data_IF_542867230736
#
_entry.id   IF_542867230736
#
_cell.length_a   1.000
_cell.length_b   1.000
_cell.length_c   1.000
_cell.angle_alpha   90.00
_cell.angle_beta   90.00
_cell.angle_gamma   90.00
#
_symmetry.space_group_name_H-M   'P 1'
#
loop_
_entity.id
_entity.type
_entity.pdbx_description
1 polymer ?
#
# COMPACT_ATOMS: atom_id res chain seq x y z
N UNK A 1 -7.27 26.20 -50.37
CA UNK A 1 -7.17 24.69 -49.52
C UNK A 1 -7.09 24.99 -47.95
N UNK A 2 -7.94 24.69 -47.22
CA UNK A 2 -7.44 25.32 -46.25
C UNK A 2 -7.58 23.62 -44.78
N UNK A 3 -6.07 23.62 -45.01
CA UNK A 3 -5.20 22.59 -43.73
C UNK A 3 -6.40 23.17 -42.76
N UNK A 4 -7.00 22.08 -42.13
CA UNK A 4 -7.80 22.13 -41.06
C UNK A 4 -6.70 21.48 -40.05
N UNK A 5 -5.78 22.17 -39.24
CA UNK A 5 -5.06 21.76 -37.81
C UNK A 5 -6.00 21.26 -37.00
N UNK A 6 -5.96 19.26 -37.25
CA UNK A 6 -6.65 18.81 -36.60
C UNK A 6 -6.02 18.74 -34.68
N UNK A 7 -6.11 20.13 -34.11
CA UNK A 7 -5.37 20.12 -32.60
C UNK A 7 -6.31 19.00 -31.88
N UNK A 8 -5.14 17.79 -31.63
CA UNK A 8 -5.68 16.75 -30.50
C UNK A 8 -6.19 17.74 -29.37
N UNK A 9 -7.08 17.59 -28.45
CA UNK A 9 -7.42 17.91 -27.52
C UNK A 9 -7.29 16.95 -26.38
N UNK A 10 -6.42 16.83 -25.63
CA UNK A 10 -5.80 16.37 -24.65
C UNK A 10 -6.60 15.96 -23.23
N UNK A 11 -6.70 14.69 -23.12
CA UNK A 11 -7.31 14.36 -21.99
C UNK A 11 -6.89 14.82 -20.42
N UNK A 12 -7.61 15.94 -20.02
CA UNK A 12 -7.58 16.46 -18.53
C UNK A 12 -8.20 15.45 -17.51
N UNK A 13 -6.94 15.31 -16.70
CA UNK A 13 -7.52 14.40 -15.04
C UNK A 13 -6.90 14.92 -14.26
N UNK A 14 -7.51 15.43 -13.44
CA UNK A 14 -7.18 15.24 -11.99
C UNK A 14 -6.58 14.68 -11.14
N UNK A 15 -5.78 14.12 -10.28
CA UNK A 15 -5.16 13.54 -9.38
C UNK A 15 -4.67 14.24 -7.86
N UNK A 16 -4.61 13.46 -7.48
CA UNK A 16 -4.83 13.89 -5.55
C UNK A 16 -3.37 12.80 -5.39
N UNK A 17 -2.42 13.11 -4.59
CA UNK A 17 -1.43 11.99 -4.18
C UNK A 17 -1.25 12.57 -2.80
N UNK A 18 -1.50 11.44 -2.20
CA UNK A 18 -1.38 11.69 -0.54
C UNK A 18 -0.48 10.70 0.13
N UNK A 19 0.58 10.97 0.94
CA UNK A 19 1.80 10.20 1.07
C UNK A 19 2.44 11.41 2.25
N UNK A 20 2.63 10.52 3.24
CA UNK A 20 4.11 11.96 4.17
C UNK A 20 5.05 11.93 3.92
N UNK A 21 5.75 10.96 2.58
CA UNK A 21 6.47 10.79 2.53
C UNK A 21 7.41 12.16 1.42
N UNK A 22 7.62 13.35 0.94
CA UNK A 22 7.82 13.98 0.39
C UNK A 22 8.33 13.59 -0.98
N UNK A 23 9.42 12.47 -1.01
CA UNK A 23 10.64 11.59 -2.11
C UNK A 23 9.75 10.96 -3.10
N UNK A 24 8.52 10.22 -1.98
CA UNK A 24 7.55 9.25 -2.63
C UNK A 24 6.35 9.91 -3.57
N UNK A 25 5.90 11.27 -3.27
CA UNK A 25 5.07 12.22 -3.92
C UNK A 25 5.99 12.74 -5.18
N UNK A 26 7.04 12.89 -5.28
CA UNK A 26 8.31 13.66 -6.17
C UNK A 26 8.00 12.64 -7.23
N UNK A 27 8.32 11.47 -6.84
CA UNK A 27 8.86 10.12 -7.44
C UNK A 27 6.98 9.97 -8.12
N UNK A 28 6.08 9.84 -7.38
CA UNK A 28 4.45 9.92 -8.43
C UNK A 28 4.59 10.67 -9.44
N UNK A 29 4.85 12.26 -8.92
CA UNK A 29 4.44 13.17 -9.74
C UNK A 29 5.06 13.09 -10.83
N UNK A 30 6.32 12.55 -10.93
CA UNK A 30 7.19 12.40 -12.42
C UNK A 30 7.22 11.35 -12.76
N UNK A 31 6.52 10.26 -12.70
CA UNK A 31 6.13 9.40 -13.23
C UNK A 31 4.76 9.75 -13.95
N UNK A 32 3.73 10.37 -13.66
CA UNK A 32 2.45 10.37 -13.62
C UNK A 32 2.49 11.39 -14.85
N UNK A 33 3.46 12.61 -14.97
CA UNK A 33 3.30 13.38 -15.78
C UNK A 33 4.22 13.06 -16.99
N UNK A 34 4.83 11.81 -16.99
CA UNK A 34 5.76 11.41 -18.42
C UNK A 34 4.54 10.19 -19.26
N UNK A 35 3.61 9.94 -18.40
CA UNK A 35 2.60 8.98 -18.88
C UNK A 35 2.10 9.49 -20.24
N UNK A 36 2.08 9.21 -21.21
CA UNK A 36 1.60 9.62 -22.33
C UNK A 36 1.32 11.17 -22.56
N UNK A 37 2.50 11.72 -22.66
CA UNK A 37 1.64 13.15 -22.82
C UNK A 37 1.20 13.72 -23.84
N UNK A 38 0.63 12.88 -25.07
CA UNK A 38 0.36 13.31 -26.36
C UNK A 38 -1.05 13.42 -26.02
N UNK A 39 -2.01 12.35 -25.27
CA UNK A 39 -2.71 12.31 -25.05
C UNK A 39 -3.13 12.61 -23.50
N UNK A 40 -2.59 13.38 -22.46
CA UNK A 40 -3.11 13.01 -21.19
C UNK A 40 -2.92 14.72 -21.00
N UNK A 41 -3.30 15.17 -19.95
CA UNK A 41 -2.62 16.49 -19.34
C UNK A 41 -2.97 15.99 -17.65
N UNK A 42 -2.25 15.90 -17.10
CA UNK A 42 -2.49 16.33 -15.14
C UNK A 42 -2.41 16.81 -14.58
N UNK A 43 -3.43 17.61 -13.83
CA UNK A 43 -3.30 18.53 -13.00
C UNK A 43 -2.95 17.75 -11.35
N UNK A 44 -2.29 18.09 -11.07
CA UNK A 44 -1.94 16.85 -9.34
C UNK A 44 -1.97 17.91 -8.28
N UNK A 45 -2.35 17.69 -6.95
CA UNK A 45 -2.54 18.24 -5.73
C UNK A 45 -1.96 16.94 -4.88
N UNK A 46 -1.49 17.81 -3.63
CA UNK A 46 -0.48 16.55 -2.71
C UNK A 46 -1.05 16.99 -1.72
N UNK A 47 -1.36 16.20 -0.88
CA UNK A 47 -1.19 16.15 0.81
C UNK A 47 -0.19 15.24 1.69
N UNK A 48 0.37 15.76 2.56
CA UNK A 48 1.34 15.06 3.46
C UNK A 48 0.88 14.08 4.65
N UNK A 49 -0.16 14.34 5.08
CA UNK A 49 -1.25 13.67 6.25
C UNK A 49 -2.89 13.95 6.32
N UNK A 50 -3.39 13.43 7.30
CA UNK A 50 -4.95 12.91 6.80
C UNK A 50 -5.14 14.55 6.85
N UNK A 51 -5.00 15.39 7.58
CA UNK A 51 -5.58 16.64 7.70
C UNK A 51 -5.39 17.96 6.51
N UNK A 52 -4.11 17.27 6.02
CA UNK A 52 -4.13 18.48 4.52
C UNK A 52 -5.21 17.50 3.22
N UNK A 53 -5.38 16.02 3.82
CA UNK A 53 -6.01 15.40 2.70
C UNK A 53 -7.68 15.94 2.70
N UNK A 54 -7.65 15.65 4.13
CA UNK A 54 -8.68 16.18 4.32
C UNK A 54 -9.46 17.75 4.23
N UNK A 55 -9.09 18.45 4.19
CA UNK A 55 -9.19 19.97 3.81
C UNK A 55 -9.21 20.35 2.12
N UNK A 56 -8.29 19.43 1.50
CA UNK A 56 -8.33 19.45 0.26
C UNK A 56 -9.65 18.68 -0.52
N UNK A 57 -9.82 17.62 0.39
CA UNK A 57 -11.48 16.65 -0.17
C UNK A 57 -12.51 17.58 0.08
N UNK A 58 -12.86 18.02 1.23
CA UNK A 58 -14.34 18.90 1.29
C UNK A 58 -14.51 19.79 1.24
N UNK A 59 -13.08 20.49 0.72
CA UNK A 59 -13.30 22.56 0.25
C UNK A 59 -14.35 22.44 -0.50
N UNK A 60 -15.45 23.06 -0.46
CA UNK A 60 -16.81 23.50 -1.67
C UNK A 60 -16.12 23.70 -3.29
N UNK A 61 -14.76 24.72 -3.10
CA UNK A 61 -14.02 25.10 -4.32
C UNK A 61 -13.21 24.27 -4.68
N UNK A 62 -12.84 22.91 -4.10
CA UNK A 62 -11.72 21.98 -4.47
C UNK A 62 -11.79 21.70 -6.00
N UNK A 63 -11.38 21.41 -6.91
CA UNK A 63 -11.56 20.38 -8.04
C UNK A 63 -11.92 18.86 -7.28
N UNK A 64 -12.66 18.52 -8.53
CA UNK A 64 -12.76 16.84 -8.65
C UNK A 64 -11.83 16.10 -8.55
N UNK A 65 -11.24 15.32 -7.73
CA UNK A 65 -10.56 14.43 -8.51
C UNK A 65 -10.74 13.02 -9.29
N UNK A 66 -10.08 12.81 -10.15
CA UNK A 66 -10.59 11.81 -11.26
C UNK A 66 -9.72 10.34 -10.48
N UNK A 67 -8.39 10.60 -9.98
CA UNK A 67 -8.04 9.45 -9.13
C UNK A 67 -7.20 10.27 -8.23
N UNK A 68 -6.87 9.70 -6.86
CA UNK A 68 -6.60 8.97 -5.61
C UNK A 68 -5.69 8.29 -5.15
N UNK A 69 -4.11 8.65 -5.30
CA UNK A 69 -3.46 7.62 -4.70
C UNK A 69 -3.18 7.95 -3.15
N UNK A 70 -3.20 6.92 -2.29
CA UNK A 70 -3.07 7.28 -0.83
C UNK A 70 -2.45 5.72 0.20
N UNK A 71 -1.19 6.87 0.45
CA UNK A 71 -0.63 5.93 1.20
C UNK A 71 -1.35 5.66 2.77
N UNK A 72 -1.82 4.29 3.14
CA UNK A 72 -2.58 3.74 4.26
C UNK A 72 -2.22 4.42 5.36
N UNK A 73 -0.76 4.49 5.72
CA UNK A 73 0.10 4.46 7.05
C UNK A 73 0.17 6.46 6.87
N UNK A 74 -0.60 7.01 7.57
CA UNK A 74 -0.10 8.37 7.33
C UNK A 74 -0.71 9.82 8.81
N UNK A 75 0.17 9.96 9.35
CA UNK A 75 -0.61 10.76 10.39
C UNK A 75 -2.06 11.50 11.00
N UNK A 76 -2.89 11.00 11.40
CA UNK A 76 -3.74 11.22 11.77
C UNK A 76 -4.75 12.60 11.48
N UNK A 77 -6.01 12.42 11.31
CA UNK A 77 -6.43 13.50 11.84
C UNK A 77 -7.35 13.12 13.03
N UNK A 78 -7.06 13.21 14.03
CA UNK A 78 -8.53 12.68 15.12
C UNK A 78 -9.72 13.38 15.57
N UNK A 79 -9.59 14.68 15.24
CA UNK A 79 -10.34 15.97 15.56
C UNK A 79 -11.78 15.31 14.24
N UNK A 80 -11.46 14.96 13.19
CA UNK A 80 -12.84 14.45 12.37
C UNK A 80 -12.28 12.95 12.15
N UNK A 81 -12.27 12.37 13.07
CA UNK A 81 -12.12 11.11 13.25
C UNK A 81 -11.49 10.11 11.72
N UNK A 82 -10.56 10.85 11.07
CA UNK A 82 -10.19 10.23 10.16
C UNK A 82 -8.06 9.62 10.33
N UNK A 83 -8.49 8.60 10.93
CA UNK A 83 -6.85 7.65 11.10
C UNK A 83 -5.89 7.15 10.55
N UNK A 84 -6.86 6.92 9.22
CA UNK A 84 -5.63 6.64 8.29
C UNK A 84 -5.80 6.72 6.78
N UNK A 85 -5.34 6.25 5.37
CA UNK A 85 -5.57 6.35 4.23
C UNK A 85 -6.71 5.77 3.71
N UNK A 86 -7.31 4.87 4.29
CA UNK A 86 -8.68 3.78 4.18
C UNK A 86 -9.88 5.15 4.88
N UNK A 87 -9.81 5.62 5.60
CA UNK A 87 -10.61 6.77 6.02
C UNK A 87 -11.06 7.45 4.93
N UNK A 88 -9.40 8.10 4.76
CA UNK A 88 -9.91 9.52 3.82
C UNK A 88 -10.48 8.25 2.40
N UNK A 89 -10.50 7.52 2.20
CA UNK A 89 -10.53 6.25 0.65
C UNK A 89 -11.94 6.71 0.69
N UNK A 90 -12.71 6.04 2.02
CA UNK A 90 -14.02 6.37 2.37
C UNK A 90 -15.14 7.95 2.21
N UNK A 91 -14.14 8.78 2.52
CA UNK A 91 -14.38 10.25 2.45
C UNK A 91 -14.22 10.44 0.72
N UNK A 92 -13.08 10.43 0.53
CA UNK A 92 -13.43 9.82 -1.31
C UNK A 92 -14.71 9.58 -1.98
N UNK A 93 -14.97 8.50 -1.38
CA UNK A 93 -16.17 7.83 -2.02
C UNK A 93 -17.43 8.40 -1.59
N UNK A 94 -17.22 9.36 -0.36
CA UNK A 94 -18.42 10.05 -0.19
C UNK A 94 -18.79 11.47 -1.12
N UNK A 95 -17.51 12.23 -1.25
CA UNK A 95 -17.42 13.36 -1.78
C UNK A 95 -17.09 13.22 -3.54
N UNK A 96 -16.63 12.71 -3.86
CA UNK A 96 -16.52 12.64 -5.49
C UNK A 96 -16.42 10.88 -5.73
N UNK A 97 -17.66 10.50 -6.01
CA UNK A 97 -18.25 9.09 -6.17
C UNK A 97 -17.44 8.01 -7.20
N UNK A 98 -16.99 9.22 -8.44
CA UNK A 98 -16.59 8.43 -9.62
C UNK A 98 -14.87 8.71 -9.87
N UNK A 99 -14.24 9.00 -8.42
CA UNK A 99 -12.86 9.32 -7.99
C UNK A 99 -12.29 7.81 -8.12
N UNK A 100 -11.40 7.44 -8.84
CA UNK A 100 -10.89 5.99 -8.47
C UNK A 100 -9.59 5.78 -7.74
N UNK A 101 -9.29 4.88 -6.91
CA UNK A 101 -8.48 5.13 -5.32
C UNK A 101 -7.75 4.21 -5.70
N UNK A 102 -6.26 4.22 -5.98
CA UNK A 102 -5.29 3.51 -5.49
C UNK A 102 -4.92 3.17 -4.13
N UNK A 103 -4.96 2.78 -3.39
CA UNK A 103 -4.35 2.60 -2.16
C UNK A 103 -2.88 2.07 -2.12
N UNK A 104 -2.07 2.72 -1.25
CA UNK A 104 -0.75 2.34 -1.11
C UNK A 104 -0.55 1.67 0.46
N UNK A 105 -0.14 0.63 0.58
CA UNK A 105 0.03 -0.50 1.77
C UNK A 105 1.38 -1.14 1.86
N UNK A 106 1.68 -1.17 3.21
CA UNK A 106 2.90 -2.26 3.85
C UNK A 106 2.51 -3.63 4.68
N UNK A 107 0.70 -3.25 4.78
CA UNK A 107 -0.05 -4.61 4.90
C UNK A 107 0.51 -5.71 4.29
N UNK A 108 0.76 -6.55 5.64
CA UNK A 108 1.39 -8.27 3.93
C UNK A 108 0.18 -8.96 4.91
N UNK A 109 -0.90 -8.71 6.12
CA UNK A 109 -1.42 -9.81 6.23
C UNK A 109 -3.12 -9.54 5.31
N UNK A 110 -3.18 -11.15 4.87
CA UNK A 110 -4.49 -11.35 4.07
C UNK A 110 -5.74 -11.13 4.45
N UNK A 111 -5.89 -11.27 6.06
CA UNK A 111 -7.28 -10.87 6.43
C UNK A 111 -7.62 -9.37 6.67
N UNK A 112 -6.37 -8.11 6.29
CA UNK A 112 -6.16 -6.89 6.32
C UNK A 112 -6.55 -6.41 4.78
N UNK A 113 -5.71 -7.40 3.87
CA UNK A 113 -5.62 -7.04 2.71
C UNK A 113 -7.23 -7.35 2.12
N UNK A 114 -8.16 -8.61 2.89
CA UNK A 114 -9.54 -8.51 2.56
C UNK A 114 -10.21 -7.95 2.55
N UNK A 115 -10.37 -7.46 3.69
CA UNK A 115 -11.30 -6.20 4.56
C UNK A 115 -10.98 -5.01 3.54
N UNK A 116 -9.83 -4.52 3.60
CA UNK A 116 -9.71 -3.17 2.66
C UNK A 116 -10.50 -3.56 1.65
N UNK A 117 -9.73 -4.49 0.48
CA UNK A 117 -10.84 -4.79 -0.62
C UNK A 117 -12.56 -4.98 -0.95
N UNK A 118 -12.71 -5.47 0.82
CA UNK A 118 -14.38 -5.58 0.99
C UNK A 118 -14.49 -4.16 1.12
N UNK A 119 -14.14 -3.28 2.14
CA UNK A 119 -14.69 -2.34 2.59
C UNK A 119 -14.96 -0.89 2.07
N UNK A 120 -13.90 -0.82 1.01
CA UNK A 120 -13.15 -0.09 0.30
C UNK A 120 -13.45 0.05 -1.53
N UNK A 121 -13.52 -1.61 -1.21
CA UNK A 121 -12.67 -1.68 -3.46
C UNK A 121 -12.53 -0.49 -4.41
N UNK A 122 -11.01 -0.76 -3.56
CA UNK A 122 -9.94 0.26 -4.51
C UNK A 122 -10.15 0.03 -5.59
N UNK A 123 -9.81 0.77 -6.90
CA UNK A 123 -9.15 0.34 -8.43
C UNK A 123 -8.54 0.15 -8.27
N UNK A 124 -7.03 0.41 -7.36
CA UNK A 124 -5.79 -0.16 -7.23
C UNK A 124 -5.38 -0.44 -6.05
N UNK A 125 -4.80 -1.59 -5.44
CA UNK A 125 -4.24 -2.04 -4.18
C UNK A 125 -2.59 -2.06 -4.64
N UNK A 126 -1.71 -1.55 -4.16
CA UNK A 126 -0.64 -1.81 -3.95
C UNK A 126 0.19 -2.31 -2.49
N UNK A 127 0.95 -3.32 -2.78
CA UNK A 127 1.85 -3.20 -1.69
C UNK A 127 3.41 -2.22 -2.08
N UNK A 128 3.49 -1.69 -0.92
CA UNK A 128 4.65 -0.65 -1.08
C UNK A 128 6.13 -1.37 -1.37
N UNK A 129 6.41 -2.70 -1.15
CA UNK A 129 7.26 -3.22 -1.32
C UNK A 129 7.62 -3.90 -2.90
N UNK A 130 6.44 -3.66 -3.80
CA UNK A 130 6.59 -4.28 -4.79
C UNK A 130 6.11 -3.15 -5.82
N UNK A 131 6.19 -1.84 -5.39
CA UNK A 131 5.92 -0.79 -5.83
C UNK A 131 7.52 -0.16 -6.77
N UNK A 132 7.82 -0.54 -7.52
CA UNK A 132 8.87 0.13 -8.45
C UNK A 132 8.08 1.55 -9.71
N UNK A 133 8.59 2.16 -10.13
CA UNK A 133 8.12 2.85 -11.18
C UNK A 133 7.94 2.61 -12.07
N UNK A 134 7.60 1.24 -12.76
CA UNK A 134 7.13 0.53 -13.94
C UNK A 134 6.06 -0.07 -13.41
N UNK A 135 5.84 -0.47 -12.08
CA UNK A 135 4.94 -1.10 -11.19
C UNK A 135 3.93 0.30 -10.78
N UNK A 136 4.45 1.34 -11.07
CA UNK A 136 3.89 2.96 -10.55
C UNK A 136 2.65 3.26 -11.87
N UNK A 137 3.72 2.87 -12.89
CA UNK A 137 2.63 3.13 -14.29
C UNK A 137 2.13 2.28 -14.55
N UNK A 138 1.75 0.90 -14.17
CA UNK A 138 1.44 -0.02 -14.93
C UNK A 138 0.15 -0.10 -14.20
N UNK A 139 -0.27 0.01 -12.90
CA UNK A 139 -1.08 0.39 -11.98
C UNK A 139 -1.93 1.90 -12.53
N UNK A 140 -1.38 2.80 -12.74
CA UNK A 140 -1.98 4.34 -13.02
C UNK A 140 -2.27 3.62 -14.59
N UNK A 141 -1.47 2.79 -15.32
CA UNK A 141 -2.67 2.52 -16.97
C UNK A 141 -3.70 1.94 -16.83
N UNK A 142 -3.14 0.69 -16.02
CA UNK A 142 -4.71 0.19 -15.99
C UNK A 142 -6.50 0.98 -15.15
N UNK A 143 -5.67 1.54 -14.31
CA UNK A 143 -6.71 2.40 -13.54
C UNK A 143 -7.37 3.47 -14.36
N UNK A 144 -6.38 4.00 -15.42
CA UNK A 144 -7.27 5.34 -16.26
C UNK A 144 -7.99 5.01 -16.77
N UNK A 145 -7.60 3.69 -17.31
CA UNK A 145 -8.30 3.02 -18.19
C UNK A 145 -9.66 1.75 -17.53
N UNK A 146 -10.20 2.37 -16.65
CA UNK A 146 -11.35 1.74 -15.70
C UNK A 146 -11.19 0.72 -15.58
N UNK A 147 -10.18 -0.48 -15.66
CA UNK A 147 -9.84 -1.43 -14.86
C UNK A 147 -9.21 -1.42 -13.30
N UNK A 148 -9.53 -2.52 -13.07
CA UNK A 148 -8.91 -2.89 -11.27
C UNK A 148 -7.66 -3.24 -11.89
N UNK A 149 -6.27 -2.69 -10.49
CA UNK A 149 -4.99 -3.40 -10.44
C UNK A 149 -4.91 -3.70 -9.27
N UNK A 150 -4.49 -5.25 -8.92
CA UNK A 150 -3.73 -5.43 -7.62
C UNK A 150 -2.53 -5.86 -7.97
N UNK A 151 -1.29 -5.39 -6.64
CA UNK A 151 0.19 -6.31 -7.23
C UNK A 151 0.51 -7.05 -7.07
N UNK A 152 1.36 -7.97 -7.21
CA UNK A 152 1.95 -9.24 -7.74
C UNK A 152 1.67 -9.83 -6.12
N UNK A 153 2.09 -9.17 -5.35
CA UNK A 153 2.06 -10.08 -3.84
C UNK A 153 0.50 -10.03 -3.06
N UNK A 154 -0.02 -8.64 -3.70
CA UNK A 154 -1.45 -8.64 -3.13
C UNK A 154 -2.57 -9.97 -4.02
N UNK A 155 -2.53 -10.31 -5.21
CA UNK A 155 -2.90 -11.31 -5.63
C UNK A 155 -2.09 -12.80 -5.29
N UNK A 156 -1.36 -12.88 -5.37
CA UNK A 156 -0.64 -13.95 -4.84
C UNK A 156 -1.02 -14.30 -3.07
N UNK A 157 -1.42 -13.31 -2.18
CA UNK A 157 -2.63 -13.47 -0.84
C UNK A 157 -3.69 -13.92 -1.19
N UNK A 158 -4.29 -13.34 -2.12
CA UNK A 158 -5.70 -13.48 -2.37
C UNK A 158 -6.09 -14.89 -2.72
N UNK A 159 -4.82 -15.60 -3.30
CA UNK A 159 -4.89 -16.75 -3.89
C UNK A 159 -4.99 -17.88 -2.75
N UNK A 160 -4.35 -17.79 -1.37
CA UNK A 160 -3.84 -18.42 -0.07
C UNK A 160 -5.01 -18.77 0.42
N UNK A 161 -5.48 -19.91 0.53
CA UNK A 161 -6.62 -20.23 1.53
C UNK A 161 -6.22 -19.55 3.14
N UNK A 162 -7.64 -19.55 3.52
CA UNK A 162 -7.71 -18.75 4.81
C UNK A 162 -7.10 -19.75 5.79
N UNK A 163 -6.88 -21.21 5.88
CA UNK A 163 -6.84 -21.80 7.05
C UNK A 163 -4.94 -21.58 6.29
N UNK A 164 -4.39 -21.14 5.19
CA UNK A 164 -2.88 -20.56 5.48
C UNK A 164 -2.25 -19.31 5.54
N UNK A 165 -3.64 -18.66 5.78
CA UNK A 165 -2.96 -17.36 6.41
C UNK A 165 -2.79 -17.30 8.14
N UNK A 166 -1.36 -17.10 8.45
CA UNK A 166 -0.97 -17.03 9.50
C UNK A 166 -0.84 -15.59 9.83
N UNK A 167 -1.48 -15.20 10.75
CA UNK A 167 -0.72 -13.93 11.63
C UNK A 167 -0.37 -13.70 12.63
N UNK A 168 0.76 -12.83 13.06
CA UNK A 168 2.05 -12.99 13.54
C UNK A 168 2.44 -11.37 13.95
N UNK A 169 2.26 -11.39 15.20
CA UNK A 169 2.05 -9.65 15.91
C UNK A 169 3.76 -9.34 15.55
N UNK A 170 3.90 -7.93 15.94
CA UNK A 170 5.28 -7.15 15.85
C UNK A 170 5.93 -7.71 16.30
N UNK A 171 6.22 -8.17 17.93
CA UNK A 171 7.36 -8.78 18.08
C UNK A 171 7.79 -10.44 17.13
N UNK A 172 6.98 -11.24 16.69
CA UNK A 172 7.46 -12.13 16.08
C UNK A 172 7.68 -12.00 14.48
N UNK A 173 7.03 -10.11 14.21
CA UNK A 173 8.43 -10.13 12.87
C UNK A 173 9.23 -9.72 13.28
N UNK A 174 10.08 -8.71 14.24
CA UNK A 174 10.85 -8.29 14.70
C UNK A 174 11.66 -10.17 14.95
N UNK A 175 11.55 -10.77 15.67
CA UNK A 175 11.80 -12.05 15.73
C UNK A 175 12.60 -12.56 14.35
N UNK A 176 11.91 -12.78 13.70
CA UNK A 176 11.59 -13.55 12.33
C UNK A 176 13.04 -12.75 11.48
N UNK A 177 12.85 -10.75 11.47
CA UNK A 177 13.50 -9.86 10.83
C UNK A 177 15.16 -10.70 11.38
N UNK A 178 15.48 -10.24 12.49
CA UNK A 178 16.98 -10.46 13.43
C UNK A 178 17.66 -12.16 13.14
N UNK A 179 16.18 -13.05 12.71
CA UNK A 179 16.64 -14.26 12.69
C UNK A 179 17.64 -14.02 11.18
N UNK A 180 16.25 -13.47 10.12
CA UNK A 180 17.21 -13.35 9.17
C UNK A 180 18.37 -12.59 8.56
N UNK A 181 18.56 -11.84 9.37
CA UNK A 181 19.78 -11.26 9.43
C UNK A 181 21.21 -12.19 10.01
N UNK A 182 20.57 -12.86 10.48
CA UNK A 182 21.97 -14.26 10.95
C UNK A 182 21.93 -13.51 12.52
N UNK A 183 21.19 -12.98 13.52
CA UNK A 183 21.45 -12.21 14.57
C UNK A 183 21.22 -14.13 15.15
N UNK A 184 21.76 -14.15 16.23
CA UNK A 184 21.79 -15.36 17.11
C UNK A 184 20.74 -15.27 18.24
N UNK A 185 19.85 -16.06 19.19
CA UNK A 185 18.87 -15.78 19.37
C UNK A 185 18.73 -15.38 20.87
N UNK A 186 20.43 -15.53 21.41
CA UNK A 186 20.74 -15.02 22.71
C UNK A 186 20.87 -13.56 22.07
N UNK A 187 21.28 -13.14 21.20
CA UNK A 187 21.47 -11.54 21.34
C UNK A 187 20.46 -10.73 20.66
N UNK A 188 18.88 -11.17 20.53
CA UNK A 188 17.83 -10.77 20.27
C UNK A 188 17.42 -10.26 21.03
N UNK A 189 17.11 -9.92 22.56
CA UNK A 189 16.57 -9.47 23.91
C UNK A 189 17.85 -7.76 23.26
N UNK A 190 18.69 -7.56 22.92
CA UNK A 190 19.11 -6.11 22.70
C UNK A 190 18.27 -5.38 21.61
N UNK A 191 17.72 -6.72 21.29
CA UNK A 191 16.91 -4.87 20.14
C UNK A 191 15.23 -5.10 19.93
N UNK A 192 14.75 -5.75 20.51
CA UNK A 192 13.29 -6.03 21.21
C UNK A 192 13.07 -6.10 22.71
N UNK A 193 11.88 -5.40 22.81
CA UNK A 193 12.00 -5.30 24.23
C UNK A 193 11.03 -6.35 25.39
N UNK A 194 12.12 -7.45 24.67
CA UNK A 194 11.46 -8.99 25.10
C UNK A 194 12.25 -9.81 25.91
N UNK A 195 11.74 -10.43 26.97
CA UNK A 195 12.71 -11.57 27.27
C UNK A 195 13.64 -12.69 26.74
N UNK A 196 14.06 -13.31 26.54
CA UNK A 196 15.31 -14.12 25.46
C UNK A 196 13.79 -15.52 26.02
N UNK A 197 13.44 -16.11 27.07
CA UNK A 197 12.53 -17.15 26.80
C UNK A 197 11.30 -16.74 26.68
N UNK A 198 10.61 -15.85 26.36
CA UNK A 198 9.66 -15.20 25.53
C UNK A 198 9.82 -14.86 23.87
N UNK A 199 11.10 -14.85 23.63
CA UNK A 199 11.56 -14.98 22.49
C UNK A 199 11.30 -17.07 21.65
N UNK A 200 12.33 -17.42 22.61
CA UNK A 200 12.36 -18.90 22.85
C UNK A 200 11.07 -19.42 22.47
N UNK A 201 10.21 -19.04 23.06
CA UNK A 201 8.47 -19.62 23.07
C UNK A 201 7.82 -19.22 21.60
N UNK A 202 8.26 -17.73 21.47
CA UNK A 202 7.61 -17.14 20.56
C UNK A 202 8.13 -17.90 19.00
N UNK A 203 9.31 -18.59 19.14
CA UNK A 203 9.82 -19.39 17.84
C UNK A 203 9.08 -20.34 18.02
N UNK A 204 9.62 -21.24 18.86
CA UNK A 204 8.89 -22.72 18.76
C UNK A 204 7.04 -21.98 18.16
N UNK A 205 6.29 -21.43 18.66
CA UNK A 205 5.19 -21.00 17.99
C UNK A 205 5.18 -20.40 16.53
N UNK A 206 6.01 -19.67 16.33
CA UNK A 206 6.37 -19.71 15.03
C UNK A 206 6.35 -21.22 13.98
N UNK A 207 7.59 -21.83 14.52
CA UNK A 207 8.13 -22.75 13.87
C UNK A 207 6.33 -24.07 13.60
N UNK A 208 5.66 -23.55 14.65
CA UNK A 208 4.37 -24.68 14.80
C UNK A 208 3.40 -24.08 13.32
N UNK A 209 3.14 -22.89 13.83
CA UNK A 209 2.67 -21.57 12.60
C UNK A 209 2.50 -21.97 11.79
N UNK A 210 3.88 -22.17 11.09
CA UNK A 210 4.33 -22.10 10.09
C UNK A 210 4.44 -23.58 9.29
N UNK A 211 4.67 -24.47 9.78
CA UNK A 211 4.48 -25.77 9.69
C UNK A 211 6.06 -26.59 9.60
N UNK A 212 6.89 -25.66 9.77
CA UNK A 212 8.66 -26.27 10.62
C UNK A 212 8.95 -26.35 11.44
N UNK A 213 8.02 -27.55 12.23
CA UNK A 213 8.61 -28.40 13.67
C UNK A 213 9.78 -28.54 13.76
N UNK A 214 10.14 -29.38 12.96
CA UNK A 214 11.70 -30.19 12.92
C UNK A 214 12.64 -28.98 11.90
N UNK A 215 12.45 -27.98 11.69
CA UNK A 215 13.27 -27.65 10.28
C UNK A 215 14.33 -26.01 11.28
N UNK A 216 15.71 -25.62 10.72
CA UNK A 216 15.97 -24.87 11.12
C UNK A 216 15.82 -23.33 11.11
N UNK A 217 16.60 -22.58 11.40
CA UNK A 217 15.73 -20.94 11.34
C UNK A 217 16.17 -20.20 10.11
N UNK A 218 16.96 -21.38 9.41
CA UNK A 218 17.22 -20.72 8.27
C UNK A 218 15.55 -21.04 7.34
N UNK A 219 15.33 -22.52 7.78
CA UNK A 219 13.89 -23.11 7.06
C UNK A 219 12.69 -22.24 7.69
N UNK A 220 12.64 -21.22 8.30
CA UNK A 220 11.39 -20.74 9.55
C UNK A 220 11.87 -19.30 8.54
N UNK A 221 12.82 -18.72 8.23
CA UNK A 221 12.97 -17.69 7.72
C UNK A 221 12.36 -17.85 6.59
N UNK A 222 12.82 -18.77 5.69
CA UNK A 222 12.74 -19.13 4.20
C UNK A 222 10.80 -19.16 4.20
N UNK A 223 10.52 -19.95 4.84
CA UNK A 223 8.92 -20.01 4.46
C UNK A 223 8.34 -18.30 5.07
N UNK A 224 9.36 -17.99 6.39
CA UNK A 224 8.19 -16.49 6.82
C UNK A 224 7.54 -15.44 5.55
N UNK A 225 8.98 -15.80 4.74
CA UNK A 225 8.99 -15.19 3.71
C UNK A 225 8.79 -15.52 2.12
N UNK A 226 8.11 -17.00 1.84
CA UNK A 226 7.37 -17.46 1.06
C UNK A 226 5.86 -17.30 1.33
N UNK A 227 5.64 -16.78 2.69
CA UNK A 227 4.42 -16.49 3.00
C UNK A 227 4.28 -14.81 3.36
N UNK A 228 5.24 -13.83 2.71
CA UNK A 228 5.25 -12.50 2.71
C UNK A 228 4.71 -12.06 4.13
N UNK A 229 5.14 -12.73 5.34
CA UNK A 229 5.55 -12.37 6.70
C UNK A 229 7.06 -11.54 6.88
N UNK A 230 7.51 -11.81 5.88
CA UNK A 230 8.87 -11.03 5.87
C UNK A 230 9.90 -10.66 4.68
N UNK A 231 10.05 -9.68 4.75
CA UNK A 231 10.79 -9.21 2.92
C UNK A 231 12.54 -8.98 2.93
#
# INVERSE_FOLDING_TARGET
MTIASNVKTLTKNNILIVDDHPFIIEGYKNAITRYNPKDFEFLISQAKDCESAYNIITNPDSIIFDIAFLDISMPPYEEKGIYNGEDLAKLISEYMPSCKIILLTMYTELLKIKTIIKTISPSGLVIKNDLTFDELLFAFDKVIKGKTYYSESVVKMLSMSEEDAVEIDQFDKQILFHLSKGTKLNDIPQYIPISLGAIERRKINLKELLKVQEGSDIELVREAKNRGLLF
#
